data_IF_080198282669
#
_entry.id   IF_080198282669
#
_cell.length_a   1.000
_cell.length_b   1.000
_cell.length_c   1.000
_cell.angle_alpha   90.00
_cell.angle_beta   90.00
_cell.angle_gamma   90.00
#
_symmetry.space_group_name_H-M   'P 1'
#
loop_
_entity.id
_entity.type
_entity.pdbx_description
1 polymer ?
#
# COMPACT_ATOMS: atom_id res chain seq x y z
N UNK A 1 -3.10 22.82 14.15
CA UNK A 1 -4.61 22.83 13.83
C UNK A 1 -4.70 21.80 14.34
N UNK A 2 -5.95 21.64 15.14
CA UNK A 2 -6.88 20.14 15.75
C UNK A 2 -8.04 19.85 14.88
N UNK A 3 -7.92 18.67 15.04
CA UNK A 3 -9.36 17.95 14.09
C UNK A 3 -10.68 18.44 14.98
N UNK A 4 -11.65 18.95 14.10
CA UNK A 4 -13.18 19.22 14.29
C UNK A 4 -13.33 17.45 15.26
N UNK A 5 -14.13 17.80 16.51
CA UNK A 5 -14.23 16.58 17.01
C UNK A 5 -15.80 16.61 17.39
N UNK A 6 -16.75 15.32 17.09
CA UNK A 6 -18.06 15.21 16.90
C UNK A 6 -19.08 14.35 18.27
N UNK A 7 -17.42 13.98 19.20
CA UNK A 7 -18.20 13.22 20.75
C UNK A 7 -16.96 13.95 21.30
N UNK A 8 -17.21 14.50 22.38
CA UNK A 8 -16.26 14.39 23.89
C UNK A 8 -17.57 13.90 24.94
N UNK A 9 -16.54 13.86 26.09
CA UNK A 9 -17.04 13.46 27.39
C UNK A 9 -17.05 13.92 28.52
N UNK A 10 -18.28 13.79 29.14
CA UNK A 10 -18.35 14.14 30.68
C UNK A 10 -17.04 13.59 31.55
N UNK A 11 -17.27 15.05 32.91
CA UNK A 11 -16.62 14.57 33.74
C UNK A 11 -17.12 13.31 35.03
N UNK A 12 -18.31 12.80 34.25
CA UNK A 12 -18.85 11.75 35.16
C UNK A 12 -18.87 10.52 34.13
N UNK A 13 -17.81 11.18 33.09
CA UNK A 13 -17.66 9.54 32.03
C UNK A 13 -18.73 9.31 30.59
N UNK A 14 -19.59 9.91 30.90
CA UNK A 14 -20.51 9.67 29.87
C UNK A 14 -20.10 10.20 28.62
N UNK A 15 -19.96 9.46 27.13
CA UNK A 15 -19.99 10.48 26.03
C UNK A 15 -21.22 11.04 25.61
N UNK A 16 -20.82 12.35 24.92
CA UNK A 16 -22.09 13.21 24.48
C UNK A 16 -21.66 13.50 23.23
N UNK A 17 -22.29 13.73 22.51
CA UNK A 17 -22.47 14.17 20.83
C UNK A 17 -22.54 15.87 20.54
N UNK A 18 -21.89 16.64 20.08
CA UNK A 18 -21.94 17.68 19.61
C UNK A 18 -23.61 18.18 18.77
N UNK A 19 -24.10 16.91 18.16
CA UNK A 19 -25.68 17.11 18.51
C UNK A 19 -26.81 17.34 19.21
N UNK A 20 -26.54 16.70 20.46
CA UNK A 20 -26.90 16.54 21.75
C UNK A 20 -26.97 17.45 22.62
N UNK A 21 -25.60 18.02 22.80
CA UNK A 21 -25.34 18.68 23.93
C UNK A 21 -25.60 20.31 23.73
N UNK A 22 -26.09 21.14 22.17
CA UNK A 22 -26.45 22.05 22.26
C UNK A 22 -27.81 22.40 22.59
N UNK A 23 -28.79 21.79 23.76
CA UNK A 23 -29.69 21.70 23.94
C UNK A 23 -29.75 22.17 25.32
N UNK A 24 -28.45 22.08 26.23
CA UNK A 24 -28.63 21.75 27.59
C UNK A 24 -28.25 23.82 27.81
N UNK A 25 -28.52 24.72 28.78
CA UNK A 25 -28.39 25.58 29.13
C UNK A 25 -27.02 26.23 29.38
N UNK A 26 -26.02 25.10 30.21
CA UNK A 26 -24.80 25.17 30.63
C UNK A 26 -24.14 23.94 30.10
N UNK A 27 -23.15 23.60 29.43
CA UNK A 27 -22.79 22.96 28.98
C UNK A 27 -21.67 22.40 30.45
N UNK A 28 -21.72 21.04 30.66
CA UNK A 28 -20.34 20.71 31.46
C UNK A 28 -19.48 20.60 31.33
N UNK A 29 -18.44 20.50 31.89
CA UNK A 29 -16.89 20.92 31.32
C UNK A 29 -16.75 19.44 30.68
N UNK A 30 -15.83 19.31 29.45
CA UNK A 30 -16.23 18.40 28.60
C UNK A 30 -14.79 18.37 28.07
N UNK A 31 -14.58 17.26 27.66
CA UNK A 31 -13.27 16.56 27.66
C UNK A 31 -12.57 15.47 26.22
N UNK A 32 -11.41 15.39 25.72
CA UNK A 32 -11.56 14.73 25.04
C UNK A 32 -11.27 13.28 24.90
N UNK A 33 -12.14 12.32 24.29
CA UNK A 33 -12.60 10.81 25.07
C UNK A 33 -11.34 10.29 24.80
N UNK A 34 -10.47 10.20 24.24
CA UNK A 34 -9.01 10.06 23.63
C UNK A 34 -8.04 10.20 24.42
N UNK A 35 -7.68 11.45 25.22
CA UNK A 35 -6.94 11.94 25.77
C UNK A 35 -7.11 12.74 26.91
N UNK A 36 -8.55 12.88 27.57
CA UNK A 36 -8.83 13.64 28.26
C UNK A 36 -8.58 15.18 28.07
N UNK A 37 -8.37 15.84 27.06
CA UNK A 37 -7.59 17.38 26.97
C UNK A 37 -9.18 17.91 26.67
N UNK A 38 -8.91 19.26 27.81
CA UNK A 38 -10.15 20.31 27.91
C UNK A 38 -11.13 20.54 26.63
N UNK A 39 -12.30 20.53 26.18
CA UNK A 39 -12.69 20.97 25.37
C UNK A 39 -13.43 21.59 25.14
N UNK A 40 -13.86 22.50 24.38
CA UNK A 40 -15.35 23.27 24.19
C UNK A 40 -16.04 23.33 22.83
N UNK A 41 -17.59 23.48 23.05
CA UNK A 41 -18.42 23.38 22.17
C UNK A 41 -18.40 24.57 21.01
N UNK A 42 -18.37 24.37 19.76
CA UNK A 42 -18.55 25.51 19.00
C UNK A 42 -19.58 24.65 18.31
N UNK A 43 -21.05 26.39 18.48
CA UNK A 43 -22.80 25.47 18.00
C UNK A 43 -22.55 25.85 16.40
N UNK A 44 -23.57 25.33 15.80
CA UNK A 44 -23.71 25.63 14.42
C UNK A 44 -23.58 26.63 13.88
N UNK A 45 -22.87 26.69 12.61
CA UNK A 45 -23.12 28.80 12.14
C UNK A 45 -22.86 28.73 11.00
N UNK A 46 -23.16 29.78 9.70
CA UNK A 46 -23.43 29.80 8.55
C UNK A 46 -21.42 30.42 8.58
N UNK A 47 -20.90 30.05 7.56
CA UNK A 47 -19.42 30.19 7.29
C UNK A 47 -19.38 30.69 5.42
N UNK A 48 -19.00 31.94 5.34
CA UNK A 48 -18.67 31.63 3.73
C UNK A 48 -17.40 30.48 3.30
N UNK A 49 -17.00 30.18 2.56
CA UNK A 49 -16.18 29.26 1.94
C UNK A 49 -16.09 29.88 0.30
N UNK A 50 -15.16 30.23 -0.33
CA UNK A 50 -15.20 30.52 -1.73
C UNK A 50 -16.06 31.08 -2.46
N UNK A 51 -16.53 32.14 -2.01
CA UNK A 51 -18.15 32.46 -2.67
C UNK A 51 -19.63 31.96 -2.87
N UNK A 52 -19.56 30.73 -1.76
CA UNK A 52 -20.62 30.26 -1.49
C UNK A 52 -20.74 29.85 0.11
N UNK A 53 -21.88 30.49 0.73
CA UNK A 53 -22.37 30.03 1.98
C UNK A 53 -22.45 28.87 2.58
N UNK A 54 -21.60 28.28 3.34
CA UNK A 54 -21.75 26.51 3.65
C UNK A 54 -21.84 26.74 5.20
N UNK A 55 -22.81 25.59 5.76
CA UNK A 55 -23.33 25.62 7.13
C UNK A 55 -22.42 24.71 7.89
N UNK A 56 -21.57 25.03 8.91
CA UNK A 56 -20.77 24.43 9.63
C UNK A 56 -21.48 23.80 10.89
N UNK A 57 -21.89 22.66 10.84
CA UNK A 57 -22.37 21.37 11.58
C UNK A 57 -21.76 21.66 13.32
N UNK A 58 -21.97 21.57 14.31
CA UNK A 58 -21.81 21.86 15.74
C UNK A 58 -20.96 21.32 15.94
N UNK A 59 -19.58 21.39 16.17
CA UNK A 59 -18.37 20.50 16.68
C UNK A 59 -17.19 21.03 18.47
N UNK A 60 -16.72 20.12 18.84
CA UNK A 60 -15.86 20.47 19.94
C UNK A 60 -14.99 20.96 19.34
N UNK A 61 -13.64 21.99 19.98
CA UNK A 61 -12.57 22.07 19.66
C UNK A 61 -12.18 21.79 20.71
N UNK A 62 -10.41 22.14 21.06
CA UNK A 62 -9.67 22.34 22.05
C UNK A 62 -9.38 23.73 22.64
N UNK A 63 -9.33 23.83 24.14
CA UNK A 63 -9.15 25.13 24.62
C UNK A 63 -7.87 26.02 23.83
N UNK A 64 -8.22 26.89 23.85
CA UNK A 64 -6.98 28.09 23.56
C UNK A 64 -5.62 27.34 24.37
N UNK A 65 -4.35 27.32 23.76
CA UNK A 65 -3.32 26.68 24.07
C UNK A 65 -3.30 25.44 24.49
N UNK A 66 -4.20 24.80 24.94
CA UNK A 66 -3.97 23.31 25.48
C UNK A 66 -3.86 22.60 23.69
N UNK A 67 -2.65 21.29 24.00
CA UNK A 67 -2.60 20.52 23.47
C UNK A 67 -2.83 19.05 23.83
N UNK A 68 -3.56 18.37 22.23
CA UNK A 68 -3.66 16.78 22.85
C UNK A 68 -2.63 15.99 23.52
N UNK A 69 -2.81 15.18 24.15
CA UNK A 69 -1.26 14.56 24.46
C UNK A 69 -0.73 13.92 23.21
N UNK A 70 0.45 13.10 22.83
CA UNK A 70 0.84 12.57 22.27
C UNK A 70 0.70 11.39 21.20
N UNK A 71 -0.15 11.05 22.23
CA UNK A 71 -0.50 9.61 21.64
C UNK A 71 -2.23 9.88 21.06
N UNK A 72 -3.05 10.97 21.34
CA UNK A 72 -3.99 11.42 20.52
C UNK A 72 -4.32 11.20 19.55
N UNK A 73 -5.42 10.78 19.14
CA UNK A 73 -6.16 10.39 17.63
C UNK A 73 -6.44 11.99 17.01
N UNK A 74 -6.79 12.59 17.94
CA UNK A 74 -6.90 14.32 17.38
C UNK A 74 -5.99 15.37 17.70
N UNK A 75 -4.36 14.72 17.92
CA UNK A 75 -3.49 15.74 17.86
C UNK A 75 -2.72 15.46 16.08
N UNK A 76 -3.18 16.70 15.75
CA UNK A 76 -3.20 16.29 14.44
C UNK A 76 -1.96 16.71 13.49
N UNK A 77 -0.78 17.47 14.32
CA UNK A 77 0.37 17.75 14.49
C UNK A 77 1.49 16.31 14.90
N UNK A 78 0.94 15.68 15.75
CA UNK A 78 1.53 14.42 15.98
C UNK A 78 1.19 13.72 14.90
N UNK A 79 -0.16 13.21 14.32
CA UNK A 79 -0.43 12.33 13.46
C UNK A 79 0.12 12.96 11.96
N UNK A 80 0.59 13.94 11.77
CA UNK A 80 1.05 14.59 11.18
C UNK A 80 2.69 13.91 11.28
N UNK A 81 3.32 13.88 12.15
CA UNK A 81 4.57 13.24 12.43
C UNK A 81 4.65 11.94 12.59
N UNK A 82 3.59 11.31 12.70
CA UNK A 82 3.43 9.84 12.71
C UNK A 82 3.05 9.60 11.05
N UNK A 83 2.48 9.97 10.27
CA UNK A 83 2.43 10.04 9.33
C UNK A 83 3.43 10.48 8.61
N UNK A 84 4.22 11.43 8.54
CA UNK A 84 5.78 11.14 7.87
C UNK A 84 6.37 10.83 8.47
N UNK A 85 6.55 10.38 9.73
CA UNK A 85 7.57 9.23 10.42
C UNK A 85 7.15 7.67 9.77
N UNK A 86 5.80 7.78 9.19
CA UNK A 86 5.15 6.41 8.10
C UNK A 86 5.94 6.57 6.27
N UNK A 87 6.11 7.96 6.59
CA UNK A 87 6.79 8.47 4.85
C UNK A 87 7.41 9.21 4.55
N UNK A 88 8.51 9.71 5.77
CA UNK A 88 10.06 10.74 5.93
C UNK A 88 11.38 9.53 5.30
N UNK A 89 11.01 8.16 5.76
CA UNK A 89 12.06 7.80 4.90
C UNK A 89 12.72 7.41 3.54
N UNK A 90 11.19 7.57 2.25
CA UNK A 90 11.66 7.69 1.15
C UNK A 90 11.66 8.74 0.33
N UNK A 91 10.86 9.85 0.94
CA UNK A 91 11.36 11.53 0.39
C UNK A 91 12.54 11.82 0.81
N UNK A 92 13.22 11.89 2.42
CA UNK A 92 14.34 12.09 2.70
C UNK A 92 15.41 11.31 2.24
N UNK A 93 15.28 9.99 1.98
CA UNK A 93 16.18 9.13 1.35
C UNK A 93 16.53 9.53 -0.12
N UNK A 94 15.70 9.85 -0.69
CA UNK A 94 15.72 10.54 -2.14
C UNK A 94 16.21 12.05 -2.52
N UNK A 95 15.64 12.67 -1.37
CA UNK A 95 16.30 14.46 -1.19
C UNK A 95 17.73 13.87 -0.91
N UNK A 96 18.53 12.95 0.22
CA UNK A 96 19.70 12.85 0.03
C UNK A 96 20.60 11.84 -0.62
N UNK A 97 20.16 11.78 -1.52
CA UNK A 97 20.75 10.89 -2.84
C UNK A 97 20.79 9.72 -2.58
N UNK A 98 20.15 9.22 -1.57
CA UNK A 98 20.01 7.51 -1.48
C UNK A 98 18.54 6.87 -2.19
N UNK A 99 19.23 5.82 -3.25
CA UNK A 99 18.04 5.35 -4.25
C UNK A 99 18.29 3.85 -4.05
N UNK A 100 18.54 3.34 -3.00
CA UNK A 100 18.82 1.76 -2.89
C UNK A 100 17.84 1.57 -2.17
N UNK A 101 16.72 0.67 -1.82
CA UNK A 101 15.53 0.43 -1.44
C UNK A 101 15.84 -0.98 -1.02
N UNK A 102 15.65 -1.17 0.32
CA UNK A 102 15.07 -2.74 0.60
C UNK A 102 13.79 -3.15 0.94
N UNK A 103 13.59 -4.53 0.34
CA UNK A 103 11.88 -5.02 -0.13
C UNK A 103 12.08 -5.73 1.38
N UNK A 104 10.70 -5.41 2.05
CA UNK A 104 9.85 -6.17 2.99
C UNK A 104 8.72 -6.80 3.11
N UNK A 105 8.39 -7.97 1.79
CA UNK A 105 7.78 -8.49 1.36
C UNK A 105 7.42 -9.80 2.17
N UNK A 106 6.06 -9.90 2.63
CA UNK A 106 5.58 -11.28 3.49
C UNK A 106 5.55 -12.54 2.55
N UNK A 107 6.10 -13.59 2.20
CA UNK A 107 5.63 -14.38 1.56
C UNK A 107 5.12 -15.71 1.88
N UNK A 108 4.58 -16.18 3.31
CA UNK A 108 4.17 -16.76 4.22
C UNK A 108 3.84 -16.20 5.11
N UNK A 109 2.73 -16.70 5.57
CA UNK A 109 1.70 -16.13 7.45
C UNK A 109 2.66 -16.59 8.20
N UNK A 110 3.88 -17.29 8.20
CA UNK A 110 4.45 -17.71 8.98
C UNK A 110 5.81 -16.88 9.22
N UNK A 111 5.96 -15.88 8.15
CA UNK A 111 7.35 -14.80 8.10
C UNK A 111 6.75 -13.62 8.94
N UNK A 112 5.26 -13.39 8.82
CA UNK A 112 4.72 -12.80 10.03
C UNK A 112 5.33 -12.59 11.05
N UNK A 113 5.31 -14.06 11.83
CA UNK A 113 5.60 -14.47 13.13
C UNK A 113 7.49 -13.83 13.49
N UNK A 114 8.31 -14.06 11.79
CA UNK A 114 9.20 -13.83 12.13
C UNK A 114 10.05 -12.36 12.11
N UNK A 115 8.86 -11.43 11.65
CA UNK A 115 8.87 -10.05 11.14
C UNK A 115 8.98 -9.21 12.59
N UNK A 116 7.96 -9.63 13.48
CA UNK A 116 7.51 -8.88 14.78
C UNK A 116 8.73 -9.86 15.93
N UNK A 117 9.50 -10.87 15.85
CA UNK A 117 9.81 -11.59 16.56
C UNK A 117 11.70 -11.65 16.28
N UNK A 118 12.20 -10.09 15.61
CA UNK A 118 13.46 -10.33 15.42
C UNK A 118 13.97 -9.78 16.64
N UNK A 119 15.16 -10.02 16.96
CA UNK A 119 15.37 -9.68 18.53
C UNK A 119 15.99 -8.24 18.21
N UNK A 120 15.75 -7.41 20.05
CA UNK A 120 16.43 -6.59 20.58
C UNK A 120 18.27 -6.27 20.17
N UNK A 121 18.31 -5.65 19.55
CA UNK A 121 19.91 -5.38 19.25
C UNK A 121 20.93 -5.73 20.37
N UNK A 122 21.62 -6.79 20.29
CA UNK A 122 22.49 -7.55 21.35
C UNK A 122 23.88 -6.77 21.30
N UNK A 123 24.20 -5.60 21.20
CA UNK A 123 26.09 -5.43 21.01
C UNK A 123 26.76 -6.52 21.11
N UNK A 124 27.69 -6.54 20.25
CA UNK A 124 28.81 -7.53 20.53
C UNK A 124 29.17 -7.10 19.01
N UNK A 125 30.60 -6.19 19.16
CA UNK A 125 31.78 -5.97 18.67
C UNK A 125 32.49 -7.26 18.31
N UNK A 126 32.81 -7.39 17.57
CA UNK A 126 34.38 -8.32 16.85
C UNK A 126 34.68 -7.50 15.70
N UNK A 127 35.76 -7.42 15.32
CA UNK A 127 36.29 -6.89 14.53
C UNK A 127 37.20 -7.85 13.47
N UNK A 128 36.98 -7.97 12.17
CA UNK A 128 38.18 -7.87 10.71
C UNK A 128 37.36 -8.11 9.75
N UNK A 129 38.12 -7.47 8.80
CA UNK A 129 38.21 -8.17 7.31
C UNK A 129 37.53 -6.57 6.16
N UNK A 130 38.12 -5.97 5.74
CA UNK A 130 37.90 -5.29 4.66
C UNK A 130 37.47 -5.04 3.61
N UNK A 131 36.63 -3.60 2.86
CA UNK A 131 36.36 -3.83 1.89
C UNK A 131 34.15 -3.71 1.68
N UNK A 132 33.65 -2.53 2.06
CA UNK A 132 32.79 -2.54 1.52
C UNK A 132 31.88 -0.99 3.05
N UNK A 133 32.37 0.26 2.58
CA UNK A 133 31.70 1.06 3.42
C UNK A 133 30.03 1.60 3.11
N UNK A 134 29.06 1.28 3.43
CA UNK A 134 28.25 1.41 2.70
C UNK A 134 26.94 1.17 4.15
N UNK A 135 27.71 0.43 5.27
CA UNK A 135 25.95 -0.17 6.36
C UNK A 135 26.56 0.39 7.27
N UNK A 136 26.07 1.38 7.72
CA UNK A 136 25.91 2.12 8.81
C UNK A 136 25.27 1.34 9.71
N UNK A 137 26.39 0.66 10.99
CA UNK A 137 24.85 -0.04 11.74
C UNK A 137 24.96 1.22 13.02
N UNK A 138 24.69 2.18 12.71
CA UNK A 138 24.22 3.04 13.65
C UNK A 138 22.59 3.31 13.69
N UNK A 139 22.06 3.22 14.63
CA UNK A 139 20.39 3.53 15.41
C UNK A 139 19.97 4.69 15.79
N UNK A 140 20.93 5.69 15.53
CA UNK A 140 21.26 7.10 15.29
C UNK A 140 21.02 7.74 13.36
N UNK A 141 21.29 6.92 12.68
CA UNK A 141 21.19 6.91 11.16
C UNK A 141 20.04 6.51 10.49
N UNK A 142 19.05 7.29 10.01
CA UNK A 142 17.65 7.07 9.54
C UNK A 142 17.91 5.19 8.49
N UNK A 143 17.13 4.69 9.35
CA UNK A 143 16.88 3.74 9.14
C UNK A 143 16.36 2.98 7.79
N UNK A 144 16.90 2.37 6.59
CA UNK A 144 17.23 2.89 5.07
C UNK A 144 15.67 2.42 4.66
N UNK A 145 15.29 3.56 3.41
CA UNK A 145 14.05 3.35 3.67
C UNK A 145 13.73 2.20 2.66
N UNK A 146 12.34 1.61 3.67
CA UNK A 146 12.26 0.11 3.19
C UNK A 146 10.63 0.38 2.69
N UNK A 147 10.65 -0.73 1.65
CA UNK A 147 9.02 -0.86 0.99
C UNK A 147 9.00 -2.17 1.11
N UNK A 148 7.78 -2.09 2.08
CA UNK A 148 6.54 -3.34 2.36
C UNK A 148 5.29 -3.17 2.63
N UNK A 149 5.15 -2.31 1.69
CA UNK A 149 3.60 -1.89 1.67
C UNK A 149 3.34 -1.39 -0.13
N UNK A 150 2.40 -1.64 -0.77
CA UNK A 150 1.88 -1.47 -1.98
C UNK A 150 1.46 0.23 -1.35
N UNK A 151 1.09 1.02 -0.99
CA UNK A 151 0.93 2.34 -0.86
C UNK A 151 2.64 3.02 -0.59
N UNK A 152 3.62 2.69 -0.57
CA UNK A 152 4.57 2.87 -0.35
C UNK A 152 5.24 2.58 -1.82
N UNK A 153 4.97 1.80 -2.88
CA UNK A 153 5.17 1.97 -4.12
C UNK A 153 4.51 3.09 -4.62
N UNK A 154 2.72 3.48 -4.66
CA UNK A 154 1.86 4.30 -4.74
C UNK A 154 3.11 5.42 -4.75
N UNK A 155 3.60 5.81 -3.01
CA UNK A 155 4.21 7.27 -2.89
C UNK A 155 5.65 7.06 -3.97
N UNK A 156 6.35 6.26 -3.78
CA UNK A 156 7.54 6.50 -5.05
C UNK A 156 7.47 5.95 -6.57
N UNK A 157 6.37 5.87 -7.28
CA UNK A 157 5.58 6.16 -8.85
C UNK A 157 5.55 7.39 -8.60
N UNK A 158 4.73 8.19 -7.44
CA UNK A 158 4.30 9.71 -7.86
C UNK A 158 5.53 10.69 -8.04
N UNK A 159 6.93 10.28 -7.17
CA UNK A 159 7.83 11.20 -6.97
C UNK A 159 8.29 10.77 -8.41
N UNK A 160 8.52 9.54 -9.14
CA UNK A 160 9.27 9.28 -10.02
C UNK A 160 8.50 9.87 -11.47
N UNK A 161 6.81 10.18 -11.41
CA UNK A 161 6.29 11.27 -12.25
C UNK A 161 6.35 12.76 -11.98
N UNK A 162 7.17 12.86 -11.09
CA UNK A 162 7.94 14.34 -10.91
C UNK A 162 9.05 14.50 -11.41
N UNK A 163 9.41 13.48 -11.36
CA UNK A 163 11.14 13.91 -11.43
C UNK A 163 11.61 12.54 -13.24
N UNK A 164 11.47 12.55 -14.01
CA UNK A 164 11.51 11.68 -14.91
C UNK A 164 13.40 11.33 -15.14
N UNK A 165 14.62 11.67 -14.36
CA UNK A 165 15.40 11.12 -13.95
C UNK A 165 15.58 10.19 -12.84
N UNK A 166 14.28 9.84 -12.11
CA UNK A 166 14.67 9.80 -10.92
C UNK A 166 14.72 7.86 -10.81
N UNK A 167 13.98 7.45 -11.70
CA UNK A 167 13.56 6.25 -12.12
C UNK A 167 14.98 5.26 -12.61
N UNK A 168 15.50 5.86 -12.86
CA UNK A 168 16.79 4.83 -13.36
C UNK A 168 18.14 4.64 -12.38
N UNK A 169 17.89 5.79 -11.19
CA UNK A 169 18.52 5.32 -10.23
C UNK A 169 17.75 4.77 -9.40
N UNK A 170 17.02 4.23 -9.10
CA UNK A 170 16.19 3.09 -8.20
C UNK A 170 16.84 1.99 -8.31
N UNK A 171 17.11 1.35 -7.01
CA UNK A 171 17.92 0.06 -6.78
C UNK A 171 16.71 -0.75 -5.59
N UNK A 172 16.44 -1.73 -6.14
CA UNK A 172 15.73 -2.52 -5.04
C UNK A 172 16.02 -3.88 -4.41
N UNK A 173 16.41 -3.62 -3.64
CA UNK A 173 17.34 -4.47 -2.65
C UNK A 173 16.35 -5.84 -2.37
N UNK A 174 16.17 -7.26 -2.18
CA UNK A 174 16.11 -8.34 -1.36
C UNK A 174 16.82 -9.53 -1.89
N UNK A 175 17.01 -9.85 -0.39
CA UNK A 175 18.04 -11.52 -0.27
C UNK A 175 19.11 -11.30 -0.94
N UNK A 176 19.97 -10.56 -0.51
CA UNK A 176 21.27 -9.95 -1.27
C UNK A 176 21.15 -10.07 -3.15
N UNK A 177 19.73 -10.24 -3.55
CA UNK A 177 19.83 -9.98 -5.09
C UNK A 177 19.36 -8.09 -4.94
N UNK A 178 19.45 -8.09 -6.14
CA UNK A 178 19.44 -6.77 -6.57
C UNK A 178 18.68 -5.96 -8.27
N UNK A 179 17.75 -5.45 -7.91
CA UNK A 179 16.59 -5.15 -9.25
C UNK A 179 16.51 -3.52 -9.73
N UNK A 180 16.43 -2.93 -10.69
CA UNK A 180 16.18 -1.37 -10.71
C UNK A 180 14.78 -1.46 -11.09
N UNK A 181 14.27 -0.43 -10.92
CA UNK A 181 12.78 -0.06 -11.74
C UNK A 181 12.32 -1.10 -12.71
N UNK A 182 12.73 -1.35 -14.21
CA UNK A 182 11.69 -2.22 -14.77
C UNK A 182 11.41 -3.29 -14.53
N UNK A 183 12.67 -4.10 -13.74
CA UNK A 183 12.63 -5.11 -13.04
C UNK A 183 11.70 -5.35 -11.91
N UNK A 184 11.61 -4.23 -11.03
CA UNK A 184 10.52 -4.38 -10.02
C UNK A 184 9.17 -3.90 -9.89
N UNK A 185 8.40 -3.13 -11.22
CA UNK A 185 7.28 -2.86 -11.36
C UNK A 185 6.93 -2.42 -12.42
N UNK A 186 6.12 -2.86 -12.72
CA UNK A 186 5.32 -3.90 -14.27
C UNK A 186 3.92 -3.01 -14.00
N UNK A 187 3.46 -2.42 -15.16
CA UNK A 187 2.14 -2.09 -16.02
C UNK A 187 1.58 -3.13 -16.42
N UNK A 188 0.10 -2.96 -16.66
CA UNK A 188 -0.85 -3.98 -17.57
C UNK A 188 0.22 -4.43 -18.73
N UNK A 189 0.67 -3.83 -19.44
CA UNK A 189 1.12 -4.11 -20.78
C UNK A 189 2.38 -4.86 -20.67
N UNK A 190 2.89 -4.57 -19.30
CA UNK A 190 4.21 -5.38 -19.30
C UNK A 190 4.13 -6.76 -18.51
N UNK A 191 2.87 -7.02 -18.26
CA UNK A 191 2.61 -8.31 -17.56
C UNK A 191 3.49 -9.76 -18.02
N UNK A 192 3.51 -9.52 -19.32
CA UNK A 192 4.30 -11.22 -19.97
C UNK A 192 5.84 -10.72 -19.76
N UNK A 193 6.19 -9.42 -20.01
CA UNK A 193 7.76 -9.08 -19.28
C UNK A 193 8.13 -9.30 -17.69
N UNK A 194 7.00 -9.58 -16.83
CA UNK A 194 7.16 -9.81 -15.43
C UNK A 194 6.91 -11.72 -15.62
N UNK A 195 6.19 -12.13 -16.19
CA UNK A 195 5.62 -13.42 -16.36
C UNK A 195 7.38 -13.89 -16.43
N UNK A 196 7.99 -13.60 -17.89
CA UNK A 196 9.01 -14.35 -18.31
C UNK A 196 10.54 -13.76 -17.44
N UNK A 197 9.96 -12.84 -16.39
CA UNK A 197 11.23 -12.07 -15.49
C UNK A 197 11.22 -13.38 -14.24
N UNK A 198 9.74 -13.71 -13.79
CA UNK A 198 9.50 -14.26 -12.45
C UNK A 198 10.24 -15.90 -12.85
N UNK A 199 9.96 -16.35 -14.40
CA UNK A 199 10.43 -17.65 -14.77
C UNK A 199 11.97 -18.28 -14.87
N UNK A 200 12.55 -16.73 -14.76
CA UNK A 200 14.09 -17.03 -15.26
C UNK A 200 14.71 -16.78 -13.72
N UNK A 201 14.71 -16.40 -12.78
CA UNK A 201 14.87 -16.10 -11.23
C UNK A 201 14.71 -17.16 -10.56
N UNK A 202 16.00 -17.93 -9.93
CA UNK A 202 15.92 -18.66 -8.93
C UNK A 202 15.19 -18.75 -8.05
N UNK A 203 15.60 -17.10 -7.28
CA UNK A 203 15.12 -16.90 -5.96
C UNK A 203 13.80 -16.25 -6.53
N UNK A 204 12.94 -16.30 -5.41
CA UNK A 204 11.09 -15.76 -5.40
C UNK A 204 11.97 -13.80 -4.55
N UNK A 205 11.91 -13.31 -5.94
CA UNK A 205 11.70 -11.76 -5.74
C UNK A 205 10.78 -10.82 -5.43
N UNK A 206 10.44 -10.46 -4.50
CA UNK A 206 9.08 -9.72 -4.59
C UNK A 206 9.10 -8.51 -5.50
N UNK A 207 7.98 -8.25 -6.14
CA UNK A 207 7.54 -7.57 -7.36
C UNK A 207 6.65 -7.17 -7.13
N UNK A 208 5.67 -5.66 -7.88
CA UNK A 208 4.83 -4.50 -7.82
C UNK A 208 4.62 -5.12 -9.24
N UNK A 209 2.91 -5.50 -9.21
CA UNK A 209 2.15 -5.66 -10.36
C UNK A 209 1.25 -4.37 -10.52
N UNK A 210 0.71 -3.30 -11.44
CA UNK A 210 0.20 -2.64 -11.71
C UNK A 210 -0.90 -3.02 -12.66
N UNK A 211 -2.23 -2.92 -12.63
CA UNK A 211 -3.38 -2.99 -13.81
C UNK A 211 -4.74 -2.93 -13.53
N UNK A 212 -5.49 -3.69 -14.04
CA UNK A 212 -7.29 -3.10 -13.87
C UNK A 212 -7.82 -4.24 -13.48
N UNK A 213 -8.98 -3.93 -11.91
CA UNK A 213 -9.47 -5.54 -12.00
C UNK A 213 -10.53 -5.50 -13.38
N UNK A 214 -10.99 -6.47 -13.46
CA UNK A 214 -11.25 -7.42 -14.14
C UNK A 214 -13.01 -7.67 -13.73
N UNK A 215 -12.81 -8.66 -12.87
CA UNK A 215 -13.77 -9.32 -11.73
C UNK A 215 -12.90 -9.73 -10.78
N UNK A 216 -14.22 -9.78 -9.79
CA UNK A 216 -13.46 -10.13 -8.63
C UNK A 216 -14.46 -11.40 -7.95
N UNK A 217 -13.99 -12.78 -8.09
CA UNK A 217 -14.80 -14.28 -8.40
C UNK A 217 -14.69 -14.59 -6.74
N UNK A 218 -16.11 -14.99 -6.15
CA UNK A 218 -16.00 -15.41 -4.94
C UNK A 218 -16.24 -17.60 -4.86
N UNK A 219 -14.88 -18.39 -4.69
CA UNK A 219 -14.94 -19.49 -4.54
C UNK A 219 -15.08 -19.99 -3.94
N UNK A 220 -15.75 -21.19 -2.87
CA UNK A 220 -16.57 -22.36 -2.17
C UNK A 220 -15.53 -23.43 -2.28
N UNK A 221 -14.89 -23.49 -1.40
CA UNK A 221 -14.15 -24.93 -1.17
C UNK A 221 -13.93 -25.04 0.31
N UNK A 222 -14.59 -26.43 0.47
CA UNK A 222 -13.94 -26.98 1.80
C UNK A 222 -14.35 -26.27 2.66
N UNK A 223 -15.83 -25.69 2.62
CA UNK A 223 -16.90 -24.78 3.45
C UNK A 223 -15.71 -23.53 4.18
N UNK A 224 -14.86 -23.10 3.11
CA UNK A 224 -14.86 -21.95 3.16
C UNK A 224 -14.97 -21.09 1.92
N UNK A 225 -14.80 -19.96 2.35
CA UNK A 225 -15.01 -18.76 0.91
C UNK A 225 -13.51 -18.19 0.82
N UNK A 226 -13.34 -18.16 -0.83
CA UNK A 226 -11.89 -17.72 -1.17
C UNK A 226 -12.36 -16.37 -2.38
N UNK A 227 -11.40 -15.62 -2.12
CA UNK A 227 -11.78 -14.59 -2.93
C UNK A 227 -10.87 -14.49 -4.16
N UNK A 228 -10.92 -14.02 -5.25
CA UNK A 228 -10.10 -14.24 -6.35
C UNK A 228 -10.22 -12.84 -7.01
N UNK A 229 -9.12 -11.88 -7.02
CA UNK A 229 -9.31 -10.65 -8.01
C UNK A 229 -8.72 -11.03 -9.21
N UNK A 230 -9.43 -10.77 -10.47
CA UNK A 230 -8.99 -11.03 -11.55
C UNK A 230 -8.28 -9.51 -12.00
N UNK A 231 -6.87 -10.00 -12.62
CA UNK A 231 -6.96 -8.27 -13.52
C UNK A 231 -6.75 -8.15 -15.10
N UNK A 232 -7.30 -7.37 -15.76
CA UNK A 232 -7.24 -7.36 -17.02
C UNK A 232 -5.93 -8.19 -18.03
N UNK A 233 -5.81 -8.72 -18.69
CA UNK A 233 -4.76 -9.23 -19.78
C UNK A 233 -4.23 -8.21 -20.57
N UNK A 234 -2.65 -8.51 -20.10
CA UNK A 234 -1.50 -7.85 -21.22
C UNK A 234 -2.39 -7.96 -22.66
N UNK A 235 -1.61 -6.49 -23.22
CA UNK A 235 -1.68 -6.52 -24.92
C UNK A 235 -0.88 -8.21 -25.47
N UNK A 236 -2.07 -8.47 -26.52
CA UNK A 236 -1.16 -9.76 -27.08
C UNK A 236 -0.33 -9.32 -28.31
N UNK A 237 1.12 -10.49 -27.77
CA UNK A 237 2.23 -10.42 -28.93
C UNK A 237 2.37 -11.53 -29.54
N UNK A 238 2.84 -11.69 -30.42
CA UNK A 238 3.20 -12.85 -31.51
C UNK A 238 4.15 -13.40 -30.43
N UNK A 239 4.01 -14.80 -30.19
CA UNK A 239 4.64 -16.16 -29.87
C UNK A 239 6.22 -15.88 -30.16
N UNK A 240 6.90 -15.83 -29.80
CA UNK A 240 8.58 -16.20 -30.47
C UNK A 240 9.30 -17.33 -31.35
N UNK A 241 8.19 -18.48 -30.68
CA UNK A 241 8.37 -19.57 -31.78
C UNK A 241 7.29 -20.12 -32.63
N UNK A 242 6.44 -19.52 -32.61
CA UNK A 242 4.83 -19.47 -33.49
C UNK A 242 4.50 -17.84 -33.90
N UNK A 243 4.45 -17.14 -34.93
CA UNK A 243 4.22 -16.04 -35.05
C UNK A 243 2.50 -16.18 -35.42
N UNK A 244 1.95 -16.75 -35.76
CA UNK A 244 0.42 -17.56 -35.59
C UNK A 244 -0.11 -17.48 -34.26
N UNK A 245 0.53 -17.66 -33.47
CA UNK A 245 0.14 -18.15 -31.93
C UNK A 245 0.49 -16.55 -31.06
N UNK A 246 -1.02 -15.99 -31.01
CA UNK A 246 -0.96 -14.76 -29.70
C UNK A 246 -0.33 -15.30 -28.26
N UNK A 247 0.06 -14.53 -27.48
CA UNK A 247 0.90 -14.80 -26.34
C UNK A 247 0.64 -13.37 -25.64
N UNK A 248 -0.13 -13.92 -23.87
CA UNK A 248 -0.79 -12.83 -22.93
C UNK A 248 -0.44 -13.25 -22.46
N UNK A 249 -0.24 -12.85 -20.48
CA UNK A 249 -0.30 -13.12 -19.58
C UNK A 249 -1.40 -12.02 -18.58
N UNK A 250 -2.37 -12.77 -17.75
CA UNK A 250 -2.74 -12.08 -16.66
C UNK A 250 -2.68 -12.31 -15.38
N UNK A 251 -2.69 -11.56 -14.14
CA UNK A 251 -2.47 -11.55 -12.90
C UNK A 251 -4.15 -11.98 -11.97
N UNK A 252 -3.79 -12.60 -11.40
CA UNK A 252 -4.71 -13.20 -10.42
C UNK A 252 -3.84 -13.05 -8.50
N UNK A 253 -4.82 -12.48 -7.63
CA UNK A 253 -4.58 -12.39 -6.68
C UNK A 253 -5.58 -13.06 -5.44
N UNK A 254 -5.15 -13.67 -4.72
CA UNK A 254 -6.01 -14.68 -4.14
C UNK A 254 -5.88 -14.46 -1.97
N UNK A 255 -7.23 -14.11 -1.59
CA UNK A 255 -7.32 -13.59 -0.17
C UNK A 255 -8.16 -14.81 0.56
N UNK A 256 -8.36 -14.91 1.78
CA UNK A 256 -9.50 -15.24 2.02
C UNK A 256 -10.05 -14.27 3.00
N UNK A 257 -10.08 -12.87 2.80
CA UNK A 257 -10.38 -12.20 3.16
C UNK A 257 -10.76 -10.91 2.54
N UNK A 258 -12.33 -11.26 3.07
CA UNK A 258 -13.23 -10.65 1.81
C UNK A 258 -13.44 -8.81 2.05
N UNK A 259 -12.88 -8.49 2.74
CA UNK A 259 -12.86 -7.48 3.37
C UNK A 259 -11.69 -6.30 2.67
N UNK A 260 -10.81 -6.99 2.06
CA UNK A 260 -9.51 -6.70 1.52
C UNK A 260 -9.50 -6.27 -0.09
N UNK A 261 -11.31 -7.05 -0.65
CA UNK A 261 -11.30 -6.47 -1.82
C UNK A 261 -12.39 -5.86 -1.91
N UNK A 262 -13.46 -6.00 -1.29
CA UNK A 262 -14.98 -5.45 -1.18
C UNK A 262 -14.77 -3.53 -1.55
N UNK A 263 -13.50 -3.26 -1.08
CA UNK A 263 -13.77 -1.72 -1.68
C UNK A 263 -13.64 -1.50 -3.17
N UNK A 264 -13.50 -2.56 -3.74
CA UNK A 264 -12.61 -2.67 -5.12
C UNK A 264 -13.77 -2.93 -6.18
N UNK A 265 -13.81 -2.10 -6.98
CA UNK A 265 -14.73 -2.36 -8.27
C UNK A 265 -14.08 -2.80 -9.64
N UNK A 266 -14.60 -3.38 -10.63
CA UNK A 266 -14.63 -3.78 -11.91
C UNK A 266 -14.10 -2.03 -12.53
N UNK A 267 -12.48 -2.34 -13.31
CA UNK A 267 -12.55 -1.31 -13.90
C UNK A 267 -11.50 -0.29 -12.72
N UNK A 268 -11.07 -0.52 -11.47
CA UNK A 268 -10.49 0.26 -10.64
C UNK A 268 -9.02 -0.16 -11.01
N UNK A 269 -8.02 0.60 -10.63
CA UNK A 269 -6.99 0.37 -11.03
C UNK A 269 -6.01 0.04 -9.45
N UNK A 270 -5.36 -1.28 -9.47
CA UNK A 270 -5.10 -1.56 -8.52
C UNK A 270 -3.64 -1.84 -8.65
N UNK A 271 -2.56 -1.83 -7.42
CA UNK A 271 -1.54 -2.36 -7.21
C UNK A 271 -1.11 -3.12 -6.15
N UNK A 272 -0.35 -4.24 -6.59
CA UNK A 272 0.29 -5.44 -5.82
C UNK A 272 1.10 -5.55 -5.43
N UNK A 273 1.92 -5.95 -4.23
CA UNK A 273 2.95 -5.75 -4.08
C UNK A 273 3.29 -6.94 -3.35
N UNK A 274 4.16 -7.90 -3.95
CA UNK A 274 4.65 -9.13 -3.15
C UNK A 274 5.09 -10.33 -3.50
N UNK A 275 5.86 -10.99 -3.48
CA UNK A 275 5.93 -12.71 -3.64
C UNK A 275 4.67 -13.25 -5.23
N UNK A 276 5.30 -12.89 -6.39
CA UNK A 276 4.10 -13.30 -7.20
C UNK A 276 5.02 -14.81 -7.78
N UNK A 277 4.06 -15.50 -8.20
CA UNK A 277 4.31 -16.78 -8.72
C UNK A 277 3.98 -17.26 -9.89
N UNK A 278 4.54 -17.31 -11.05
CA UNK A 278 4.52 -17.59 -12.45
C UNK A 278 3.77 -19.11 -12.56
N UNK A 279 3.01 -19.29 -13.41
CA UNK A 279 2.62 -20.72 -13.83
C UNK A 279 3.89 -21.59 -14.63
N UNK A 280 4.21 -22.47 -14.11
CA UNK A 280 5.30 -23.44 -15.43
C UNK A 280 4.38 -24.43 -16.08
N UNK A 281 2.97 -24.70 -15.79
CA UNK A 281 2.89 -26.51 -16.42
C UNK A 281 1.19 -25.70 -17.05
N UNK A 282 0.36 -24.42 -16.50
CA UNK A 282 -1.01 -24.25 -17.29
C UNK A 282 -0.59 -22.85 -18.22
N UNK A 283 -0.15 -23.35 -19.44
CA UNK A 283 -0.74 -22.48 -20.55
C UNK A 283 -2.18 -22.74 -21.12
N UNK A 284 -2.67 -22.31 -20.22
CA UNK A 284 -4.26 -22.30 -21.43
C UNK A 284 -3.81 -22.14 -22.43
N UNK A 285 -4.40 -22.49 -23.16
CA UNK A 285 -4.44 -22.96 -24.81
C UNK A 285 -6.07 -22.29 -25.50
N UNK A 286 -6.31 -21.09 -25.94
CA UNK A 286 -7.58 -20.69 -25.74
C UNK A 286 -7.68 -20.78 -27.68
N UNK A 287 -8.30 -21.70 -27.83
CA UNK A 287 -8.56 -21.23 -29.77
C UNK A 287 -9.36 -20.02 -30.38
N UNK A 288 -8.97 -19.29 -31.13
CA UNK A 288 -9.62 -18.18 -31.78
C UNK A 288 -11.14 -18.64 -32.22
N UNK A 289 -12.09 -17.92 -31.74
CA UNK A 289 -13.26 -18.22 -32.34
C UNK A 289 -13.45 -17.26 -33.61
N UNK A 290 -14.54 -18.25 -34.40
CA UNK A 290 -14.10 -18.06 -36.13
C UNK A 290 -14.57 -16.26 -36.31
N UNK A 291 -13.57 -15.84 -37.48
CA UNK A 291 -14.25 -14.26 -37.40
C UNK A 291 -12.97 -13.77 -36.77
N UNK A 292 -12.12 -13.02 -37.92
CA UNK A 292 -11.08 -12.36 -37.57
C UNK A 292 -10.10 -12.45 -36.40
N UNK A 293 -8.82 -13.72 -36.61
CA UNK A 293 -7.85 -13.05 -35.61
C UNK A 293 -6.81 -13.47 -36.04
N UNK A 294 -5.64 -12.29 -36.24
CA UNK A 294 -4.36 -12.53 -36.36
C UNK A 294 -3.80 -13.62 -36.33
N UNK A 295 -4.17 -14.68 -34.94
CA UNK A 295 -3.64 -15.45 -34.64
C UNK A 295 -4.32 -16.63 -34.19
N UNK A 296 -3.94 -18.15 -34.32
CA UNK A 296 -5.22 -19.14 -34.68
C UNK A 296 -5.29 -19.99 -32.93
N UNK A 297 -4.53 -19.50 -32.26
CA UNK A 297 -4.79 -19.93 -30.62
C UNK A 297 -4.06 -18.78 -29.89
N UNK A 298 -4.72 -18.96 -28.57
CA UNK A 298 -3.30 -17.84 -27.72
C UNK A 298 -3.04 -18.60 -26.11
N UNK A 299 -1.83 -18.25 -26.35
CA UNK A 299 -1.06 -18.72 -24.95
C UNK A 299 -1.09 -17.47 -24.06
N UNK A 300 -2.36 -18.09 -22.49
CA UNK A 300 -2.32 -17.61 -21.51
C UNK A 300 -1.50 -17.74 -20.64
N UNK A 301 -0.54 -16.71 -20.02
CA UNK A 301 0.30 -16.84 -18.56
C UNK A 301 0.35 -16.33 -17.57
N UNK A 302 -0.37 -17.23 -16.87
CA UNK A 302 -0.65 -17.00 -15.53
C UNK A 302 0.10 -16.42 -14.55
N UNK A 303 0.58 -15.47 -13.55
CA UNK A 303 0.93 -14.96 -12.75
C UNK A 303 -0.29 -14.80 -11.96
N UNK A 304 0.26 -15.80 -10.54
CA UNK A 304 -0.56 -15.23 -8.97
C UNK A 304 0.01 -15.09 -7.56
N UNK A 305 -0.52 -14.17 -6.69
CA UNK A 305 -0.01 -14.07 -5.75
C UNK A 305 -1.33 -14.53 -4.62
N UNK A 306 -0.36 -15.06 -3.51
CA UNK A 306 -1.70 -15.19 -2.34
C UNK A 306 -1.47 -13.48 -1.67
N UNK A 307 -2.54 -13.48 -1.08
CA UNK A 307 -2.56 -11.93 -0.06
C UNK A 307 -2.20 -12.57 0.67
N UNK A 308 -1.06 -12.05 2.38
CA UNK A 308 -1.06 -12.11 3.55
C UNK A 308 -1.59 -11.23 4.26
N UNK A 309 -1.50 -10.08 3.82
CA UNK A 309 -1.75 -9.11 4.58
C UNK A 309 -2.18 -7.79 3.61
N UNK A 310 -2.88 -7.44 4.08
CA UNK A 310 -4.00 -5.96 3.64
C UNK A 310 -3.17 -4.71 2.76
N UNK A 311 -1.67 -4.93 3.83
CA UNK A 311 -0.83 -4.05 2.83
C UNK A 311 0.08 -4.21 1.66
N UNK A 312 -0.54 -5.72 1.09
CA UNK A 312 -0.22 -6.14 -0.26
C UNK A 312 -1.07 -5.29 -1.39
N UNK A 313 -2.28 -4.98 -1.15
CA UNK A 313 -2.97 -4.46 -2.19
C UNK A 313 -3.50 -2.95 -1.79
N UNK A 314 -3.36 -1.79 -3.03
CA UNK A 314 -4.13 -0.48 -2.80
C UNK A 314 -4.73 -0.51 -3.96
N UNK A 315 -5.74 0.01 -3.57
CA UNK A 315 -6.41 1.15 -4.99
C UNK A 315 -5.36 2.60 -5.66
N UNK A 316 -5.38 2.26 -6.56
CA UNK A 316 -4.19 3.94 -7.29
C UNK A 316 -5.59 4.62 -8.00
N UNK A 317 -5.08 6.05 -6.89
CA UNK A 317 -5.98 7.06 -7.39
C UNK A 317 -6.05 7.42 -8.49
N UNK A 318 -7.10 7.74 -9.79
CA UNK A 318 -7.00 8.53 -10.93
C UNK A 318 -6.74 9.88 -10.52
#
# INVERSE_FOLDING_TARGET
MAARMWVARTMDGQEVSAETIGSLQEPPPLRCVNCSAPVSYVPQHARESRGKACTVKAYFRLFPKVAHNTRCMFNVEEQLKIIARRSFGLLQAIERGQYRFRLLAIADIRDVDKLSKRPKISRKADMAGDGSAFFSSDSRRFLSAYINAAKRVIELRSLCASNSGLRDRLEFVFDGMSVNWEDFYYEEARFLAAYRWLGKTATSFPVTLVGTVANIETIERHGRSLYVLHMKSSAVHSYSRDPMVGELAHATAWTNQAEWLHSLKRNDTVLIFGHWRHATTNTVTTFARNGDSKFRKYLERQLSIWLHVKSQISRVAA
#
